data_IF_912912738895
#
_entry.id   IF_912912738895
#
_cell.length_a   1.000
_cell.length_b   1.000
_cell.length_c   1.000
_cell.angle_alpha   90.00
_cell.angle_beta   90.00
_cell.angle_gamma   90.00
#
_symmetry.space_group_name_H-M   'P 1'
#
loop_
_entity.id
_entity.type
_entity.pdbx_description
1 polymer ?
#
# COMPACT_ATOMS: atom_id res chain seq x y z
N UNK A 1 -2.58 15.87 -29.88
CA UNK A 1 -4.16 16.21 -30.05
C UNK A 1 -4.85 17.05 -28.46
N UNK A 2 -5.90 18.02 -29.22
CA UNK A 2 -5.96 18.61 -28.16
C UNK A 2 -7.02 17.76 -26.79
N UNK A 3 -6.42 17.73 -26.34
CA UNK A 3 -6.74 16.54 -25.18
C UNK A 3 -8.31 16.96 -24.58
N UNK A 4 -8.30 18.24 -24.67
CA UNK A 4 -9.83 18.95 -24.35
C UNK A 4 -10.95 18.47 -25.12
N UNK A 5 -10.53 18.21 -26.19
CA UNK A 5 -11.74 17.93 -27.33
C UNK A 5 -12.05 16.08 -27.25
N UNK A 6 -11.41 15.66 -26.09
CA UNK A 6 -11.34 13.86 -26.30
C UNK A 6 -10.78 13.89 -24.33
N UNK A 7 -11.95 14.21 -23.64
CA UNK A 7 -12.03 14.02 -22.41
C UNK A 7 -11.57 12.56 -21.77
N UNK A 8 -10.69 12.28 -20.86
CA UNK A 8 -9.91 11.16 -19.63
C UNK A 8 -10.42 11.70 -18.49
N UNK A 9 -11.32 10.72 -18.03
CA UNK A 9 -11.03 10.98 -16.39
C UNK A 9 -9.85 9.96 -16.04
N UNK A 10 -8.92 10.20 -15.24
CA UNK A 10 -7.78 9.63 -14.23
C UNK A 10 -8.20 8.49 -13.82
N UNK A 11 -7.53 7.40 -14.34
CA UNK A 11 -8.28 6.11 -14.25
C UNK A 11 -7.69 5.62 -11.74
N UNK A 12 -6.84 6.41 -11.63
CA UNK A 12 -6.47 6.11 -10.22
C UNK A 12 -7.24 7.05 -9.19
N UNK A 13 -8.88 7.58 -9.76
CA UNK A 13 -9.89 8.32 -9.06
C UNK A 13 -10.73 7.63 -9.13
N UNK A 14 -10.94 7.60 -7.75
CA UNK A 14 -12.75 6.68 -6.95
C UNK A 14 -13.45 7.52 -6.70
N UNK A 15 -14.59 7.58 -7.19
CA UNK A 15 -15.89 8.42 -7.05
C UNK A 15 -16.47 7.22 -6.36
N UNK A 16 -16.93 8.58 -5.14
CA UNK A 16 -18.07 8.13 -4.06
C UNK A 16 -18.97 9.17 -4.03
N UNK A 17 -20.43 7.89 -3.48
CA UNK A 17 -21.52 8.73 -3.56
C UNK A 17 -21.40 9.00 -2.42
N UNK A 18 -22.26 10.40 -1.80
CA UNK A 18 -22.35 11.23 -0.96
C UNK A 18 -23.79 11.59 -1.14
N UNK A 19 -24.31 11.46 0.58
CA UNK A 19 -25.40 13.01 0.61
C UNK A 19 -25.34 13.70 1.49
N UNK A 20 -25.64 15.36 1.20
CA UNK A 20 -25.13 16.43 1.53
C UNK A 20 -26.96 16.85 1.67
N UNK A 21 -27.54 17.01 2.60
CA UNK A 21 -28.63 18.13 2.69
C UNK A 21 -29.69 17.11 2.01
N UNK A 22 -29.83 16.31 2.38
CA UNK A 22 -30.88 15.08 1.73
C UNK A 22 -30.51 14.98 -0.12
N UNK A 23 -29.65 15.77 -0.87
CA UNK A 23 -29.21 15.42 -2.23
C UNK A 23 -28.02 14.63 -2.18
N UNK A 24 -28.37 13.65 -3.48
CA UNK A 24 -27.72 12.35 -3.58
C UNK A 24 -26.50 13.28 -4.61
N UNK A 25 -24.89 12.83 -4.32
CA UNK A 25 -23.94 13.53 -4.50
C UNK A 25 -22.89 12.68 -4.75
N UNK A 26 -21.73 13.35 -5.55
CA UNK A 26 -20.82 12.25 -5.28
C UNK A 26 -19.31 13.02 -5.51
N UNK A 27 -18.38 12.69 -4.72
CA UNK A 27 -17.07 13.06 -4.30
C UNK A 27 -16.03 12.27 -5.16
N UNK A 28 -14.83 12.77 -5.27
CA UNK A 28 -14.12 11.82 -5.77
C UNK A 28 -12.45 12.04 -4.21
N UNK A 29 -11.95 10.91 -4.46
CA UNK A 29 -11.11 10.26 -3.91
C UNK A 29 -10.08 10.54 -4.39
N UNK A 30 -9.34 11.60 -4.56
CA UNK A 30 -7.79 11.52 -5.37
C UNK A 30 -7.20 11.04 -4.53
N UNK A 31 -5.82 10.01 -5.05
CA UNK A 31 -4.56 9.25 -4.09
C UNK A 31 -3.60 10.46 -4.07
N UNK A 32 -3.50 11.51 -4.65
CA UNK A 32 -2.41 12.74 -5.09
C UNK A 32 -2.63 14.26 -4.48
N UNK A 33 -4.45 13.83 -3.83
CA UNK A 33 -4.69 14.91 -3.33
C UNK A 33 -4.54 16.46 -4.02
N UNK A 34 -4.72 16.53 -4.96
CA UNK A 34 -4.28 17.30 -6.33
C UNK A 34 -5.74 17.53 -6.68
N UNK A 35 -6.48 17.24 -6.38
CA UNK A 35 -8.02 17.58 -6.88
C UNK A 35 -8.61 18.88 -5.20
N UNK A 36 -9.18 19.89 -5.94
CA UNK A 36 -9.70 20.86 -4.74
C UNK A 36 -10.97 20.16 -3.70
N UNK A 37 -10.67 20.07 -2.54
CA UNK A 37 -10.83 19.85 -1.75
C UNK A 37 -13.05 19.88 -1.68
N UNK A 38 -13.84 19.42 -1.66
CA UNK A 38 -15.05 19.89 -1.90
C UNK A 38 -15.53 19.56 -3.39
N UNK A 39 -15.35 19.31 -4.41
CA UNK A 39 -15.80 18.75 -5.85
C UNK A 39 -16.59 17.54 -5.81
N UNK A 40 -17.83 18.28 -5.51
CA UNK A 40 -19.32 17.22 -5.69
C UNK A 40 -19.90 17.59 -6.77
N UNK A 41 -20.43 16.54 -7.51
CA UNK A 41 -21.53 16.63 -8.47
C UNK A 41 -22.97 15.78 -8.05
N UNK A 42 -24.00 16.20 -8.93
CA UNK A 42 -25.09 15.29 -8.84
C UNK A 42 -24.86 13.81 -9.39
N UNK A 43 -25.66 13.31 -8.50
CA UNK A 43 -25.31 11.46 -8.42
C UNK A 43 -25.48 11.05 -10.03
N UNK A 44 -26.68 11.92 -10.93
CA UNK A 44 -26.56 11.87 -12.74
C UNK A 44 -25.85 11.94 -13.54
N UNK A 45 -24.60 12.01 -12.90
CA UNK A 45 -23.92 12.53 -13.68
C UNK A 45 -22.33 11.26 -14.18
N UNK A 46 -22.81 10.39 -12.69
CA UNK A 46 -22.34 8.71 -13.36
C UNK A 46 -22.43 8.40 -14.70
N UNK A 47 -22.81 8.34 -15.47
CA UNK A 47 -23.08 7.60 -16.32
C UNK A 47 -21.74 8.61 -17.83
N UNK A 48 -21.89 10.03 -17.25
CA UNK A 48 -21.29 10.96 -18.15
C UNK A 48 -19.95 10.67 -17.82
N UNK A 49 -19.33 10.67 -16.88
CA UNK A 49 -18.06 10.05 -16.57
C UNK A 49 -17.22 9.13 -17.20
N UNK A 50 -18.33 7.82 -16.98
CA UNK A 50 -17.85 6.78 -17.83
C UNK A 50 -17.83 6.99 -19.31
N UNK A 51 -18.35 7.74 -19.76
CA UNK A 51 -18.00 8.56 -21.15
C UNK A 51 -16.81 9.22 -21.74
N UNK A 52 -16.02 9.67 -20.59
CA UNK A 52 -14.91 10.87 -20.65
C UNK A 52 -13.78 9.01 -20.26
N UNK A 53 -13.84 8.45 -21.46
CA UNK A 53 -12.57 7.91 -21.57
C UNK A 53 -11.62 7.84 -22.53
N UNK A 54 -11.29 9.28 -23.12
CA UNK A 54 -10.54 9.57 -24.05
C UNK A 54 -11.12 8.95 -25.35
N UNK A 55 -12.13 8.47 -26.12
CA UNK A 55 -12.39 8.36 -27.55
C UNK A 55 -13.72 8.92 -27.61
N UNK A 56 -14.65 9.41 -26.24
CA UNK A 56 -15.63 10.14 -27.01
C UNK A 56 -15.39 12.09 -27.06
N UNK A 57 -15.45 12.12 -27.89
CA UNK A 57 -15.68 13.85 -28.00
C UNK A 57 -16.74 14.59 -27.54
N UNK A 58 -16.69 15.88 -27.18
CA UNK A 58 -17.39 16.67 -26.48
C UNK A 58 -19.07 16.14 -27.28
N UNK A 59 -19.21 16.17 -28.22
CA UNK A 59 -20.56 15.86 -28.93
C UNK A 59 -20.88 14.79 -28.50
N UNK A 60 -20.46 13.78 -28.53
CA UNK A 60 -20.61 12.38 -27.89
C UNK A 60 -21.30 12.37 -26.64
N UNK A 61 -20.24 13.73 -25.69
CA UNK A 61 -20.53 13.57 -24.12
C UNK A 61 -22.02 14.15 -24.22
N UNK A 62 -22.21 15.28 -24.89
CA UNK A 62 -23.56 16.01 -25.08
C UNK A 62 -24.39 15.40 -25.57
N UNK A 63 -23.94 14.42 -26.49
CA UNK A 63 -25.43 13.63 -27.01
C UNK A 63 -25.96 12.40 -25.58
N UNK A 64 -24.70 12.14 -25.07
CA UNK A 64 -24.76 10.94 -23.70
C UNK A 64 -25.90 12.30 -22.60
N UNK A 65 -25.45 12.97 -22.28
CA UNK A 65 -25.93 14.15 -21.40
C UNK A 65 -27.38 14.44 -21.44
N UNK A 66 -27.85 14.49 -22.68
CA UNK A 66 -28.95 14.74 -23.37
C UNK A 66 -29.58 13.65 -23.17
N UNK A 67 -29.43 12.48 -23.54
CA UNK A 67 -30.34 11.04 -23.17
C UNK A 67 -30.32 11.34 -21.09
N UNK A 68 -29.51 10.98 -21.06
CA UNK A 68 -29.81 10.78 -19.29
C UNK A 68 -30.37 11.83 -18.63
N UNK A 69 -30.50 12.96 -19.55
CA UNK A 69 -31.41 14.41 -18.63
C UNK A 69 -32.68 14.39 -19.34
N UNK A 70 -33.13 13.36 -19.78
CA UNK A 70 -34.53 12.59 -20.81
C UNK A 70 -34.85 13.83 -21.85
N UNK A 71 -34.22 14.04 -22.64
CA UNK A 71 -34.10 14.31 -23.72
C UNK A 71 -33.89 16.37 -23.92
N UNK A 72 -33.68 16.58 -22.80
CA UNK A 72 -33.12 17.66 -21.99
C UNK A 72 -31.96 18.94 -23.12
N UNK A 73 -32.35 19.68 -23.74
CA UNK A 73 -30.93 20.20 -24.71
C UNK A 73 -30.25 20.81 -23.54
N UNK A 74 -29.33 19.93 -24.01
CA UNK A 74 -27.93 20.52 -23.41
C UNK A 74 -26.87 21.53 -24.18
N UNK A 75 -26.41 22.49 -23.88
CA UNK A 75 -25.24 23.14 -24.76
C UNK A 75 -23.62 22.65 -25.08
N UNK A 76 -23.15 22.63 -26.04
CA UNK A 76 -21.73 22.54 -25.90
C UNK A 76 -21.10 22.81 -25.29
N UNK A 77 -21.79 24.62 -24.92
CA UNK A 77 -20.64 25.50 -24.14
C UNK A 77 -20.99 24.39 -22.30
N UNK A 78 -22.13 24.33 -21.98
CA UNK A 78 -22.58 23.62 -20.93
C UNK A 78 -21.24 22.34 -20.56
N UNK A 79 -21.22 21.33 -21.88
CA UNK A 79 -20.45 20.58 -21.64
C UNK A 79 -19.00 20.64 -21.77
N UNK A 80 -18.54 21.86 -22.54
CA UNK A 80 -17.28 22.58 -22.13
C UNK A 80 -16.62 22.65 -20.94
N UNK A 81 -17.68 23.67 -20.30
CA UNK A 81 -17.96 24.35 -19.49
C UNK A 81 -17.20 23.19 -18.01
N UNK A 82 -18.15 22.26 -18.48
CA UNK A 82 -18.11 20.61 -17.06
C UNK A 82 -16.69 20.46 -17.48
N UNK A 83 -16.36 19.94 -18.71
CA UNK A 83 -14.68 19.26 -18.96
C UNK A 83 -13.85 20.53 -18.41
N UNK A 84 -13.54 21.32 -18.42
CA UNK A 84 -12.75 22.59 -18.16
C UNK A 84 -13.24 22.96 -16.65
N UNK A 85 -14.35 22.03 -15.83
CA UNK A 85 -14.16 22.42 -14.33
C UNK A 85 -13.20 21.29 -13.88
N UNK A 86 -13.24 19.92 -14.34
CA UNK A 86 -13.38 18.61 -14.17
C UNK A 86 -11.52 18.62 -14.13
N UNK A 87 -10.78 18.90 -15.61
CA UNK A 87 -9.83 19.78 -15.87
C UNK A 87 -8.63 20.40 -14.89
N UNK A 88 -9.75 21.76 -14.52
CA UNK A 88 -9.00 22.03 -13.08
C UNK A 88 -9.03 21.85 -12.06
N UNK A 89 -9.67 20.93 -11.99
CA UNK A 89 -9.87 19.98 -10.61
C UNK A 89 -8.73 18.97 -10.52
N UNK A 90 -8.03 19.31 -11.42
CA UNK A 90 -7.34 17.67 -11.61
C UNK A 90 -7.56 16.19 -11.87
N UNK A 91 -9.15 16.23 -12.36
CA UNK A 91 -9.80 14.82 -12.48
C UNK A 91 -9.36 14.34 -13.57
N UNK A 92 -8.54 14.97 -14.58
CA UNK A 92 -9.06 14.40 -15.86
C UNK A 92 -7.47 14.15 -16.08
N UNK A 93 -7.25 13.46 -17.20
CA UNK A 93 -6.17 12.64 -17.32
C UNK A 93 -5.67 13.82 -18.51
N UNK A 94 -5.12 14.72 -18.10
CA UNK A 94 -4.94 16.14 -19.18
C UNK A 94 -3.21 16.80 -18.91
N UNK A 95 -3.09 17.41 -20.05
CA UNK A 95 -1.52 18.11 -19.61
C UNK A 95 -1.69 19.21 -18.43
N UNK A 96 -2.51 19.85 -17.80
CA UNK A 96 -2.43 20.42 -16.88
C UNK A 96 -2.16 19.60 -15.67
N UNK A 97 -2.88 18.23 -15.23
CA UNK A 97 -2.44 16.85 -14.36
C UNK A 97 -1.21 16.73 -14.41
N UNK A 98 -0.38 16.18 -15.57
CA UNK A 98 0.53 16.00 -15.82
C UNK A 98 1.88 16.82 -15.19
N UNK A 99 1.13 18.23 -15.50
CA UNK A 99 2.36 19.29 -15.02
C UNK A 99 2.18 19.12 -13.71
N UNK A 100 1.29 19.11 -13.09
CA UNK A 100 0.92 19.45 -11.45
C UNK A 100 1.75 18.10 -11.08
N UNK A 101 1.49 16.86 -11.40
CA UNK A 101 1.50 15.88 -11.27
C UNK A 101 3.73 15.83 -11.07
N UNK A 102 3.88 16.85 -12.18
CA UNK A 102 5.11 16.42 -12.39
C UNK A 102 6.14 17.16 -11.18
N UNK A 103 5.46 18.52 -10.75
CA UNK A 103 5.59 19.37 -10.18
C UNK A 103 6.06 18.99 -8.79
N UNK A 104 4.81 18.29 -8.77
CA UNK A 104 4.68 17.06 -6.68
C UNK A 104 6.00 15.98 -7.03
N UNK A 105 5.82 15.44 -8.25
CA UNK A 105 7.07 15.04 -7.96
C UNK A 105 8.32 14.91 -7.63
N UNK A 106 9.20 16.75 -8.25
CA UNK A 106 10.11 17.16 -7.93
C UNK A 106 10.09 18.13 -6.86
N UNK A 107 8.72 18.36 -6.49
CA UNK A 107 8.99 18.98 -4.79
C UNK A 107 8.91 17.60 -3.77
N UNK A 108 8.07 16.73 -3.97
CA UNK A 108 8.67 15.68 -3.13
C UNK A 108 10.24 15.23 -3.32
N UNK A 109 10.26 14.98 -4.40
CA UNK A 109 12.24 14.64 -4.40
C UNK A 109 13.08 15.45 -3.51
N UNK A 110 12.54 16.58 -3.11
CA UNK A 110 13.75 17.76 -2.29
C UNK A 110 13.07 17.53 -0.83
N UNK A 111 12.25 16.94 -0.41
CA UNK A 111 12.00 16.65 0.93
C UNK A 111 12.80 16.11 1.65
N UNK A 112 13.22 16.55 2.78
CA UNK A 112 14.21 15.63 3.71
C UNK A 112 13.21 14.62 4.72
N UNK A 113 11.82 14.48 4.21
CA UNK A 113 11.00 14.35 5.59
C UNK A 113 9.77 13.81 4.67
N UNK A 114 8.92 12.59 5.05
CA UNK A 114 7.48 12.06 4.43
C UNK A 114 6.84 12.34 5.45
N UNK A 115 5.94 13.46 5.16
CA UNK A 115 4.44 13.24 6.17
C UNK A 115 3.83 12.10 5.90
N UNK A 116 3.17 12.40 7.37
CA UNK A 116 2.55 10.81 7.72
C UNK A 116 0.59 11.22 6.43
N UNK A 117 0.65 10.54 5.42
CA UNK A 117 -0.79 10.21 4.45
C UNK A 117 -1.64 10.54 5.43
N UNK A 118 -1.92 9.52 6.58
CA UNK A 118 -2.71 8.63 7.46
C UNK A 118 -3.43 8.98 8.55
N UNK A 119 -2.37 9.90 9.37
CA UNK A 119 -3.17 10.85 10.27
C UNK A 119 -3.97 11.78 10.36
N UNK A 120 -5.08 11.52 11.47
CA UNK A 120 -6.57 11.94 11.36
C UNK A 120 -7.21 11.32 10.54
N UNK A 121 -6.57 10.01 9.83
CA UNK A 121 -7.90 9.65 8.80
C UNK A 121 -7.81 7.93 9.40
N UNK A 122 -6.59 7.21 9.15
CA UNK A 122 -7.18 5.86 9.56
C UNK A 122 -6.39 5.85 10.93
N UNK A 123 -5.47 6.36 11.64
CA UNK A 123 -5.31 6.50 12.96
C UNK A 123 -5.09 8.08 13.45
N UNK A 124 -5.16 8.82 15.13
CA UNK A 124 -5.49 9.83 15.46
C UNK A 124 -4.20 10.38 15.54
N UNK A 125 -4.08 11.85 14.57
CA UNK A 125 -2.99 12.67 14.82
C UNK A 125 -2.24 13.15 16.10
N UNK A 126 -3.15 12.98 17.29
CA UNK A 126 -2.52 13.27 18.15
C UNK A 126 -1.92 12.25 19.11
N UNK A 127 -0.72 12.66 19.79
CA UNK A 127 0.10 11.30 19.80
C UNK A 127 -0.28 10.85 21.47
N UNK A 128 -1.32 11.15 22.32
CA UNK A 128 -1.55 11.36 23.56
C UNK A 128 -2.86 10.47 23.27
N UNK A 129 -3.97 10.31 22.55
CA UNK A 129 -4.53 9.67 21.86
C UNK A 129 -4.14 8.30 21.02
N UNK A 130 -3.42 8.42 20.40
CA UNK A 130 -3.00 7.89 19.27
C UNK A 130 -2.07 6.35 20.32
N UNK A 131 -1.19 6.83 21.77
CA UNK A 131 -0.71 5.88 22.54
C UNK A 131 -1.73 5.55 23.76
N UNK A 132 -2.53 5.80 24.09
CA UNK A 132 -3.50 5.49 24.65
C UNK A 132 -4.38 4.08 23.60
N UNK A 133 -4.86 4.48 23.05
CA UNK A 133 -5.33 3.56 21.46
C UNK A 133 -4.20 2.22 21.71
N UNK A 134 -3.07 2.41 21.74
CA UNK A 134 -2.42 0.85 21.50
C UNK A 134 -2.29 0.37 23.05
N UNK A 135 -2.38 1.32 24.51
CA UNK A 135 -2.09 0.85 25.34
C UNK A 135 -3.83 0.09 25.48
N UNK A 136 -5.11 0.74 25.20
CA UNK A 136 -5.93 -0.05 25.51
C UNK A 136 -6.30 -1.15 24.84
N UNK A 137 -5.80 -1.65 23.30
CA UNK A 137 -6.00 -2.87 22.61
C UNK A 137 -4.90 -3.85 23.27
N UNK A 138 -3.61 -3.17 24.08
CA UNK A 138 -2.71 -4.22 24.78
C UNK A 138 -3.36 -4.60 25.68
N UNK A 139 -4.12 -3.96 26.84
CA UNK A 139 -4.85 -4.45 27.92
C UNK A 139 -5.74 -5.18 27.51
N UNK A 140 -6.30 -5.18 26.58
CA UNK A 140 -7.54 -6.37 26.18
C UNK A 140 -7.03 -7.79 25.43
N UNK A 141 -5.33 -7.76 25.27
CA UNK A 141 -4.60 -9.14 24.74
C UNK A 141 -4.34 -9.90 26.29
N UNK A 142 -4.18 -11.15 25.77
CA UNK A 142 -3.91 -12.06 26.52
C UNK A 142 -2.27 -11.58 27.11
N UNK A 143 -1.75 -11.79 28.28
CA UNK A 143 -0.45 -11.89 28.40
C UNK A 143 0.50 -12.53 27.49
N UNK A 144 1.40 -11.79 27.09
CA UNK A 144 2.43 -12.35 26.33
C UNK A 144 3.33 -13.73 27.01
N UNK A 145 3.19 -14.99 26.02
CA UNK A 145 4.19 -16.00 26.81
C UNK A 145 5.83 -15.67 27.03
N UNK A 146 6.17 -16.54 27.67
CA UNK A 146 7.65 -16.55 28.00
C UNK A 146 8.74 -16.38 26.65
N UNK A 147 8.85 -15.37 25.97
CA UNK A 147 9.73 -15.25 24.84
C UNK A 147 11.01 -14.33 25.01
N UNK A 148 12.09 -14.29 24.01
CA UNK A 148 13.21 -13.81 24.33
C UNK A 148 13.04 -12.79 23.50
N UNK A 149 12.51 -11.66 23.32
CA UNK A 149 12.09 -10.48 21.97
C UNK A 149 14.08 -10.78 21.87
N UNK A 150 15.17 -10.14 22.31
CA UNK A 150 16.50 -10.27 21.46
C UNK A 150 16.30 -11.40 20.77
N UNK A 151 16.03 -13.05 20.72
CA UNK A 151 15.78 -13.62 20.17
C UNK A 151 14.81 -13.33 18.06
N UNK A 152 13.92 -12.15 18.17
CA UNK A 152 13.33 -11.89 17.42
C UNK A 152 14.06 -11.11 16.40
N UNK A 153 14.44 -12.04 15.13
CA UNK A 153 15.07 -10.72 13.48
C UNK A 153 14.18 -10.73 13.05
N UNK A 154 12.58 -11.12 12.73
CA UNK A 154 11.72 -10.52 11.81
C UNK A 154 10.06 -10.57 12.19
N UNK A 155 9.41 -9.55 11.93
CA UNK A 155 7.90 -9.73 12.04
C UNK A 155 7.10 -9.18 10.76
N UNK A 156 6.13 -9.98 10.50
CA UNK A 156 5.55 -9.87 9.77
C UNK A 156 3.79 -9.47 10.39
N UNK A 157 3.24 -8.22 9.72
CA UNK A 157 2.02 -7.42 10.00
C UNK A 157 1.12 -6.90 8.70
N UNK A 158 0.18 -6.94 9.02
CA UNK A 158 -0.92 -6.30 8.60
C UNK A 158 -0.51 -4.99 7.86
N UNK A 159 -1.32 -4.33 6.40
CA UNK A 159 -1.24 -3.13 6.17
C UNK A 159 -2.83 -2.42 6.06
N UNK A 160 -3.53 -3.34 6.37
CA UNK A 160 -4.78 -2.89 6.25
C UNK A 160 -4.79 -1.95 6.93
N UNK A 161 -6.09 -1.49 6.90
CA UNK A 161 -6.44 -0.15 8.24
C UNK A 161 -6.42 -0.72 9.36
N UNK A 162 -5.58 0.15 10.44
CA UNK A 162 -5.71 0.31 11.71
C UNK A 162 -6.91 -0.23 12.76
N UNK A 163 -8.04 0.14 12.51
CA UNK A 163 -9.05 -0.16 12.84
C UNK A 163 -9.44 -1.81 13.16
N UNK A 164 -9.08 -1.97 11.56
CA UNK A 164 -9.66 -3.39 11.01
C UNK A 164 -8.67 -4.24 11.47
N UNK A 165 -7.73 -4.33 12.20
CA UNK A 165 -6.57 -5.07 12.23
C UNK A 165 -6.02 -5.16 13.29
N UNK A 166 -6.41 -4.25 14.47
CA UNK A 166 -5.68 -3.19 15.96
C UNK A 166 -5.18 -4.61 16.90
N UNK A 167 -5.66 -5.59 16.76
CA UNK A 167 -5.15 -6.54 17.92
C UNK A 167 -4.05 -7.30 17.24
N UNK A 168 -3.99 -7.56 15.63
CA UNK A 168 -2.65 -7.96 15.13
C UNK A 168 -1.42 -7.39 15.33
N UNK A 169 -1.91 -5.62 15.19
CA UNK A 169 -0.47 -4.80 14.93
C UNK A 169 -0.07 -5.37 16.45
N UNK A 170 -0.72 -4.67 17.29
CA UNK A 170 -0.19 -4.88 18.94
C UNK A 170 0.05 -5.83 19.10
N UNK A 171 -0.25 -7.08 18.94
CA UNK A 171 0.24 -8.29 19.67
C UNK A 171 1.37 -8.70 18.59
N UNK A 172 2.14 -8.29 17.60
CA UNK A 172 3.24 -8.67 17.05
C UNK A 172 4.10 -7.34 17.83
N UNK A 173 3.80 -6.21 17.20
CA UNK A 173 4.33 -5.25 17.93
C UNK A 173 5.13 -5.19 19.46
N UNK A 174 4.54 -5.63 20.06
CA UNK A 174 4.83 -5.68 21.38
C UNK A 174 5.79 -6.95 21.68
N UNK A 175 6.02 -7.95 21.04
CA UNK A 175 6.66 -9.27 21.12
C UNK A 175 8.06 -8.80 20.59
N UNK A 176 8.21 -7.82 20.06
CA UNK A 176 9.96 -6.82 19.74
C UNK A 176 10.45 -5.75 21.13
N UNK A 177 9.12 -5.72 21.82
CA UNK A 177 10.04 -4.52 22.82
C UNK A 177 10.98 -4.98 23.89
N UNK A 178 11.88 -4.42 23.88
CA UNK A 178 13.46 -4.96 24.38
C UNK A 178 13.98 -5.43 23.77
N UNK A 179 13.80 -5.93 22.69
CA UNK A 179 14.88 -6.54 21.80
C UNK A 179 16.30 -6.10 21.55
N UNK A 180 16.37 -4.82 21.92
CA UNK A 180 17.64 -3.70 21.12
C UNK A 180 17.53 -3.62 20.26
N UNK A 181 16.26 -3.65 19.19
CA UNK A 181 16.73 -3.31 18.03
C UNK A 181 16.58 -1.82 17.88
N UNK A 182 18.18 -1.53 16.88
CA UNK A 182 18.89 -0.32 16.18
C UNK A 182 18.29 0.07 15.09
N UNK A 183 17.99 -0.94 14.53
CA UNK A 183 17.67 -0.73 12.90
C UNK A 183 16.67 -1.24 12.83
N UNK A 184 15.55 -0.92 12.06
CA UNK A 184 14.44 -1.76 11.04
C UNK A 184 14.36 -2.00 9.50
N UNK A 185 14.72 -2.60 9.39
CA UNK A 185 14.27 -2.72 7.41
C UNK A 185 12.82 -2.50 6.98
N UNK A 186 11.90 -1.97 6.69
CA UNK A 186 10.33 -2.04 6.74
C UNK A 186 10.53 -2.18 4.83
N UNK A 187 9.97 -3.75 4.81
CA UNK A 187 9.35 -4.09 3.35
C UNK A 187 7.53 -3.59 3.24
N UNK A 188 7.37 -2.57 2.61
CA UNK A 188 6.00 -2.57 2.09
C UNK A 188 5.34 -3.18 0.73
N UNK A 189 4.25 -2.60 0.08
CA UNK A 189 3.87 -3.30 -0.89
C UNK A 189 4.06 -2.27 -1.83
N UNK A 190 4.19 -1.48 -3.32
CA UNK A 190 4.12 -0.69 -4.17
C UNK A 190 2.84 -0.75 -4.63
N UNK A 191 1.92 -0.23 -4.39
CA UNK A 191 0.02 -0.03 -4.89
C UNK A 191 0.44 1.23 -5.96
N UNK A 192 1.39 1.54 -6.44
CA UNK A 192 1.20 2.80 -7.39
C UNK A 192 1.63 2.23 -8.81
N UNK A 193 2.40 0.92 -8.93
CA UNK A 193 2.92 0.83 -10.11
C UNK A 193 4.19 1.26 -10.08
N UNK A 194 5.47 0.80 -9.84
CA UNK A 194 6.71 1.33 -9.87
C UNK A 194 7.51 1.07 -11.42
N UNK A 195 8.60 1.37 -11.86
CA UNK A 195 9.09 1.11 -13.50
C UNK A 195 10.50 0.74 -12.65
N UNK A 196 10.99 -0.11 -11.45
CA UNK A 196 11.53 -1.38 -10.72
C UNK A 196 10.69 -2.22 -10.22
N UNK A 197 11.66 -2.90 -9.78
CA UNK A 197 11.18 -4.46 -8.58
C UNK A 197 11.20 -3.81 -7.10
N UNK A 198 12.15 -2.22 -7.01
CA UNK A 198 11.97 -2.33 -5.58
C UNK A 198 12.39 -0.69 -5.63
N UNK A 199 11.62 0.05 -4.86
CA UNK A 199 11.54 1.27 -4.68
C UNK A 199 12.11 1.67 -2.98
N UNK A 200 13.60 2.66 -2.75
CA UNK A 200 13.64 3.12 -1.52
C UNK A 200 14.03 4.35 -1.46
N UNK A 201 13.39 5.10 -0.56
CA UNK A 201 13.43 6.22 0.48
C UNK A 201 14.77 6.43 0.52
N UNK A 202 15.37 7.58 1.25
CA UNK A 202 16.48 8.29 2.05
C UNK A 202 15.72 9.05 3.27
N UNK A 203 14.06 9.37 3.29
CA UNK A 203 14.17 10.21 3.52
C UNK A 203 13.11 10.07 5.45
N UNK A 204 13.32 11.02 6.15
CA UNK A 204 13.05 10.31 7.36
C UNK A 204 11.32 10.14 7.42
N UNK A 205 10.53 9.68 8.41
CA UNK A 205 9.22 8.96 8.27
C UNK A 205 8.45 10.07 9.83
N UNK A 206 7.99 10.91 9.42
CA UNK A 206 7.08 11.66 10.20
C UNK A 206 5.92 10.97 10.93
N UNK A 207 6.06 10.47 12.39
CA UNK A 207 4.59 9.81 12.85
C UNK A 207 4.27 11.08 14.01
N UNK A 208 2.89 10.56 14.16
CA UNK A 208 2.29 11.60 16.04
C UNK A 208 3.16 11.73 17.25
N UNK A 209 3.90 10.38 16.85
CA UNK A 209 4.55 9.90 17.95
C UNK A 209 6.11 10.35 17.69
N UNK A 210 6.32 11.14 16.98
CA UNK A 210 7.82 11.90 16.31
C UNK A 210 8.59 11.18 15.31
N UNK A 211 9.42 11.52 14.83
CA UNK A 211 10.31 11.06 13.59
C UNK A 211 11.31 9.74 13.53
N UNK A 212 11.21 9.06 12.81
CA UNK A 212 12.00 8.11 12.42
C UNK A 212 13.46 8.52 11.42
N UNK A 213 14.58 8.18 11.96
CA UNK A 213 15.44 8.43 11.30
C UNK A 213 15.77 7.78 10.00
N UNK A 214 15.67 7.74 8.46
CA UNK A 214 16.18 6.78 7.69
C UNK A 214 17.54 6.74 8.00
N UNK A 215 18.19 5.21 7.58
CA UNK A 215 19.38 5.20 7.86
C UNK A 215 20.35 5.38 6.36
N UNK A 216 20.18 6.55 5.82
CA UNK A 216 20.74 7.00 4.56
C UNK A 216 22.41 6.10 4.17
N UNK A 217 22.74 6.08 4.90
CA UNK A 217 24.32 5.60 4.37
C UNK A 217 24.09 4.21 3.61
N UNK A 218 22.76 3.24 4.60
CA UNK A 218 22.36 1.95 4.40
C UNK A 218 21.45 1.90 2.80
N UNK A 219 20.69 3.06 2.97
CA UNK A 219 20.27 3.55 1.84
C UNK A 219 20.65 3.78 0.24
N UNK A 220 22.00 4.92 0.46
CA UNK A 220 22.88 5.03 -0.59
C UNK A 220 23.54 3.40 -1.40
N UNK A 221 23.82 3.19 -0.05
CA UNK A 221 24.73 1.36 0.01
C UNK A 221 23.77 0.47 -1.39
N UNK A 222 22.88 0.42 -0.35
CA UNK A 222 21.50 -0.32 -1.41
C UNK A 222 21.76 -0.08 -3.13
N UNK A 223 21.67 1.32 -3.12
CA UNK A 223 21.97 1.71 -4.49
C UNK A 223 22.65 0.82 -5.33
N UNK A 224 24.02 1.06 -4.89
CA UNK A 224 25.11 0.62 -5.45
C UNK A 224 25.13 -0.57 -6.52
N UNK A 225 26.09 -0.94 -7.85
CA UNK A 225 26.13 -1.70 -8.46
C UNK A 225 24.97 -2.79 -8.69
N UNK A 226 23.90 -2.61 -8.54
CA UNK A 226 22.57 -3.02 -9.18
C UNK A 226 22.19 -2.88 -10.67
N UNK A 227 21.54 -4.27 -11.39
CA UNK A 227 21.55 -4.40 -12.57
C UNK A 227 20.07 -3.07 -12.89
N UNK A 228 20.48 -2.52 -14.03
CA UNK A 228 19.11 -1.84 -14.60
C UNK A 228 17.29 -2.52 -14.39
N UNK A 229 16.60 -1.55 -14.04
CA UNK A 229 15.08 -1.68 -13.57
C UNK A 229 15.52 -2.46 -12.15
N UNK A 230 16.23 -2.55 -11.68
CA UNK A 230 16.28 -2.80 -9.97
C UNK A 230 15.16 -2.00 -9.44
N UNK A 231 15.64 -1.15 -9.30
CA UNK A 231 15.56 -0.14 -8.34
C UNK A 231 14.38 1.05 -9.64
N UNK A 232 13.51 1.61 -8.55
CA UNK A 232 12.55 2.93 -9.61
C UNK A 232 13.25 4.33 -9.63
N UNK A 233 13.34 4.74 -10.53
CA UNK A 233 13.77 6.21 -10.87
C UNK A 233 13.93 7.16 -9.66
N UNK A 234 12.51 6.99 -8.95
CA UNK A 234 12.11 8.07 -8.11
C UNK A 234 11.58 7.55 -6.35
N UNK A 235 11.77 8.16 -5.72
CA UNK A 235 10.57 7.77 -4.27
C UNK A 235 9.67 8.23 -4.33
N UNK A 236 8.78 8.64 -5.48
CA UNK A 236 7.45 9.39 -5.52
C UNK A 236 6.39 8.21 -4.95
N UNK A 237 6.47 7.13 -4.82
CA UNK A 237 5.59 6.36 -4.69
C UNK A 237 5.66 6.25 -3.07
N UNK A 238 6.30 6.43 -2.15
CA UNK A 238 6.57 6.44 -0.60
C UNK A 238 5.27 7.35 -0.71
N UNK A 239 5.21 7.89 -1.04
CA UNK A 239 4.65 9.83 -1.10
C UNK A 239 2.89 9.35 -0.34
N UNK A 240 2.43 8.53 -0.94
CA UNK A 240 1.13 8.27 -0.07
C UNK A 240 0.57 6.45 -0.21
N UNK A 241 2.04 6.22 -0.21
CA UNK A 241 1.69 4.35 0.23
C UNK A 241 1.53 4.46 1.82
N UNK A 242 0.79 3.48 2.31
CA UNK A 242 0.72 3.04 3.59
C UNK A 242 1.18 1.92 4.48
N UNK A 243 1.72 1.29 3.28
CA UNK A 243 2.01 0.21 3.69
C UNK A 243 3.33 -0.17 5.09
N UNK A 244 4.34 0.89 4.41
CA UNK A 244 5.60 1.35 5.83
C UNK A 244 4.75 1.97 6.92
N UNK A 245 3.75 3.35 6.27
CA UNK A 245 3.14 3.97 7.05
C UNK A 245 2.84 3.51 8.51
N UNK A 246 2.09 2.82 8.37
CA UNK A 246 1.10 1.67 9.89
C UNK A 246 2.36 1.27 10.25
N UNK A 247 3.03 0.89 9.46
CA UNK A 247 4.78 0.24 10.42
C UNK A 247 5.12 1.02 11.24
N UNK A 248 5.83 2.56 10.55
CA UNK A 248 6.55 3.44 11.37
C UNK A 248 5.81 3.50 12.50
N UNK A 249 4.51 3.90 12.47
CA UNK A 249 3.49 4.25 13.47
C UNK A 249 3.32 3.54 15.41
N UNK A 250 3.52 1.99 14.78
CA UNK A 250 4.04 1.10 15.70
C UNK A 250 5.27 0.99 16.57
N UNK A 251 6.27 1.38 15.14
CA UNK A 251 7.81 0.57 15.40
C UNK A 251 8.16 2.22 16.74
N UNK A 252 7.34 3.32 16.20
CA UNK A 252 7.59 4.60 16.73
C UNK A 252 7.50 4.17 18.33
N UNK A 253 6.04 3.44 18.58
CA UNK A 253 5.00 3.58 19.67
C UNK A 253 6.36 2.17 20.81
N UNK A 254 6.93 1.29 20.19
CA UNK A 254 6.76 0.00 20.95
C UNK A 254 8.45 0.00 20.72
N UNK A 255 9.19 0.54 19.74
CA UNK A 255 11.28 0.85 19.66
C UNK A 255 11.34 2.20 20.18
N UNK A 256 10.53 2.72 20.18
CA UNK A 256 10.97 4.33 20.57
C UNK A 256 11.73 4.81 19.21
N UNK A 257 11.73 6.35 19.22
CA UNK A 257 12.42 7.10 17.89
C UNK A 257 13.58 7.32 17.72
N UNK A 258 14.56 6.26 18.04
CA UNK A 258 15.94 6.36 18.21
C UNK A 258 16.29 5.09 17.41
N UNK A 259 15.03 4.68 16.61
CA UNK A 259 15.12 3.30 16.01
C UNK A 259 15.44 4.13 14.81
N UNK A 260 16.53 3.66 13.66
CA UNK A 260 17.03 4.16 11.99
C UNK A 260 15.91 3.28 11.73
N UNK A 261 15.17 3.54 10.48
CA UNK A 261 14.93 2.98 9.62
C UNK A 261 15.50 2.72 8.08
N UNK A 262 14.84 1.46 7.45
CA UNK A 262 15.13 1.60 5.92
C UNK A 262 13.87 1.44 5.05
N UNK A 263 13.24 1.88 4.58
CA UNK A 263 12.08 1.67 4.18
C UNK A 263 12.31 1.26 2.55
N UNK A 264 11.69 0.02 1.99
CA UNK A 264 11.27 -0.27 1.02
C UNK A 264 10.20 -0.74 0.39
N UNK A 265 9.46 -0.26 -0.33
CA UNK A 265 8.60 -0.45 -1.43
C UNK A 265 8.98 -1.85 -2.31
N UNK A 266 8.34 -3.13 -1.97
CA UNK A 266 8.33 -4.25 -3.08
C UNK A 266 7.17 -3.72 -4.08
N UNK A 267 7.60 -4.06 -5.19
CA UNK A 267 7.04 -3.82 -6.43
C UNK A 267 7.89 -4.93 -7.83
N UNK A 268 7.17 -4.98 -9.05
CA UNK A 268 7.61 -5.78 -9.99
C UNK A 268 6.49 -7.31 -9.79
N UNK A 269 5.98 -7.99 -8.88
CA UNK A 269 6.07 -9.13 -8.77
C UNK A 269 4.88 -9.57 -9.83
N UNK A 270 4.19 -8.67 -10.70
CA UNK A 270 3.46 -8.94 -11.50
C UNK A 270 3.96 -9.47 -12.75
N UNK A 271 5.09 -8.66 -13.27
CA UNK A 271 6.43 -8.86 -14.14
C UNK A 271 6.52 -10.38 -13.98
N UNK A 272 6.60 -11.15 -13.48
CA UNK A 272 7.63 -12.25 -12.93
C UNK A 272 6.16 -13.63 -13.22
N UNK A 273 4.79 -13.10 -12.84
CA UNK A 273 3.48 -13.59 -12.22
C UNK A 273 2.73 -13.93 -14.15
N UNK A 274 3.04 -12.92 -15.20
CA UNK A 274 3.07 -12.68 -16.20
C UNK A 274 3.41 -13.33 -17.51
N UNK A 275 5.27 -13.51 -16.75
CA UNK A 275 5.64 -14.08 -17.67
C UNK A 275 6.24 -15.83 -17.35
N UNK A 276 5.44 -15.55 -16.29
CA UNK A 276 6.28 -17.20 -15.20
C UNK A 276 7.40 -17.56 -14.66
N UNK A 277 8.30 -16.11 -15.02
CA UNK A 277 9.82 -16.38 -15.29
C UNK A 277 10.45 -16.60 -12.97
N UNK A 278 11.43 -17.10 -13.15
CA UNK A 278 11.11 -17.71 -11.49
C UNK A 278 11.78 -16.27 -11.36
N UNK A 279 11.48 -15.33 -9.81
CA UNK A 279 12.57 -14.40 -9.29
C UNK A 279 13.73 -14.67 -8.65
N UNK A 280 13.84 -15.86 -8.41
CA UNK A 280 15.28 -16.30 -7.67
C UNK A 280 16.15 -16.69 -8.70
N UNK A 281 15.70 -16.86 -10.33
CA UNK A 281 16.93 -16.89 -11.28
C UNK A 281 16.65 -15.48 -12.20
N UNK A 282 16.25 -14.15 -11.64
CA UNK A 282 16.79 -12.99 -12.08
C UNK A 282 17.65 -12.18 -11.06
N UNK A 283 18.03 -11.67 -12.36
CA UNK A 283 19.74 -11.33 -11.81
C UNK A 283 19.19 -9.65 -10.98
N UNK A 284 18.41 -8.78 -11.38
CA UNK A 284 17.61 -7.96 -10.41
C UNK A 284 17.49 -8.11 -9.07
N UNK A 285 16.81 -9.13 -8.78
CA UNK A 285 16.03 -9.49 -7.65
C UNK A 285 17.06 -9.95 -6.85
N UNK A 286 18.02 -11.16 -7.48
CA UNK A 286 19.29 -11.71 -6.62
C UNK A 286 20.00 -11.02 -6.09
N UNK A 287 20.84 -9.87 -7.00
CA UNK A 287 21.58 -8.95 -7.15
C UNK A 287 21.19 -8.45 -5.66
N UNK A 288 19.71 -7.35 -5.37
CA UNK A 288 18.97 -6.61 -4.35
C UNK A 288 19.17 -7.74 -3.10
N UNK A 289 18.40 -8.92 -2.89
CA UNK A 289 18.30 -9.66 -1.98
C UNK A 289 19.46 -10.02 -1.24
N UNK A 290 20.79 -10.31 -2.19
CA UNK A 290 22.26 -10.34 -1.66
C UNK A 290 22.95 -9.48 -1.29
N UNK A 291 22.69 -8.43 -2.33
CA UNK A 291 23.79 -7.18 -1.42
C UNK A 291 22.65 -6.86 0.01
N UNK A 292 20.95 -6.81 0.27
CA UNK A 292 20.66 -6.39 1.55
C UNK A 292 20.71 -7.48 2.50
N UNK A 293 21.08 -8.63 2.18
CA UNK A 293 21.55 -9.74 2.89
C UNK A 293 22.53 -9.34 3.59
N UNK A 294 23.76 -8.97 2.79
CA UNK A 294 25.11 -8.63 2.88
C UNK A 294 25.12 -7.52 4.21
N UNK A 295 24.81 -6.23 3.53
CA UNK A 295 24.22 -4.88 4.53
C UNK A 295 23.95 -4.76 5.41
N UNK A 296 22.72 -6.05 6.06
CA UNK A 296 22.26 -6.02 7.52
C UNK A 296 23.23 -6.87 8.10
N UNK A 297 23.74 -8.22 7.58
CA UNK A 297 25.12 -8.97 8.30
C UNK A 297 26.16 -7.85 8.87
N UNK A 298 26.03 -7.04 8.11
CA UNK A 298 28.02 -6.18 8.52
C UNK A 298 26.93 -4.69 9.33
N UNK A 299 25.97 -4.94 9.63
CA UNK A 299 24.94 -3.63 10.46
C UNK A 299 25.51 -4.08 11.69
N UNK A 300 26.44 -2.63 12.39
CA UNK A 300 26.34 -3.08 14.33
C UNK A 300 25.08 -2.67 14.90
N UNK A 301 23.88 -2.14 14.74
CA UNK A 301 22.67 -2.42 14.55
C UNK A 301 22.02 -3.40 14.30
N UNK A 302 21.22 -4.17 16.20
CA UNK A 302 20.33 -4.75 16.11
C UNK A 302 19.54 -4.91 14.87
N UNK A 303 19.38 -5.31 13.83
CA UNK A 303 18.15 -5.49 12.75
C UNK A 303 17.31 -5.78 12.89
N UNK A 304 16.36 -5.10 12.57
CA UNK A 304 14.49 -6.02 12.65
C UNK A 304 13.98 -6.10 11.38
N UNK A 305 13.64 -7.05 10.71
CA UNK A 305 12.71 -7.15 9.39
C UNK A 305 11.42 -7.32 9.69
N UNK A 306 10.77 -6.10 8.94
CA UNK A 306 9.41 -6.02 9.26
C UNK A 306 8.36 -5.88 7.51
N UNK A 307 7.87 -6.72 7.97
CA UNK A 307 6.99 -6.80 6.23
C UNK A 307 5.50 -6.17 6.73
N UNK A 308 4.83 -5.22 6.10
CA UNK A 308 3.86 -4.68 6.42
C UNK A 308 3.38 -5.05 4.83
N UNK A 309 1.87 -6.19 5.61
CA UNK A 309 1.68 -7.12 4.32
C UNK A 309 0.25 -7.47 4.81
N UNK A 310 -0.59 -7.49 3.90
CA UNK A 310 -1.80 -8.31 3.79
C UNK A 310 -2.13 -9.48 2.77
N UNK A 311 -3.09 -10.46 2.83
CA UNK A 311 -3.16 -11.71 2.14
C UNK A 311 -4.59 -11.73 1.07
N UNK A 312 -5.26 -12.14 0.67
CA UNK A 312 -6.46 -12.12 -0.19
C UNK A 312 -7.17 -10.88 -0.21
N UNK A 313 -7.30 -9.94 -1.69
CA UNK A 313 -8.63 -9.42 -1.47
C UNK A 313 -9.67 -9.67 -2.28
N UNK A 314 -10.78 -10.12 -2.02
CA UNK A 314 -11.67 -11.13 -2.74
C UNK A 314 -12.78 -10.27 -2.37
N UNK A 315 -13.77 -10.44 -3.24
CA UNK A 315 -15.02 -9.47 -3.81
C UNK A 315 -14.80 -8.58 -5.12
N UNK A 316 -16.40 -7.58 -4.92
CA UNK A 316 -16.31 -6.88 -6.28
C UNK A 316 -15.56 -6.06 -6.53
N UNK A 317 -15.01 -5.32 -5.16
CA UNK A 317 -14.15 -3.76 -5.22
C UNK A 317 -12.97 -4.21 -5.93
N UNK A 318 -12.61 -5.76 -5.97
CA UNK A 318 -11.18 -6.16 -6.45
C UNK A 318 -11.42 -7.11 -7.62
N UNK A 319 -12.24 -7.17 -8.30
CA UNK A 319 -12.32 -6.98 -9.94
C UNK A 319 -13.24 -8.47 -9.92
N UNK A 320 -13.84 -9.27 -8.79
CA UNK A 320 -14.42 -10.53 -8.62
C UNK A 320 -15.78 -10.20 -9.34
N UNK A 321 -16.35 -11.24 -9.74
CA UNK A 321 -17.96 -11.08 -9.74
C UNK A 321 -19.09 -11.10 -9.61
N UNK A 322 -18.27 -11.72 -8.28
CA UNK A 322 -18.80 -11.99 -7.01
C UNK A 322 -18.86 -11.74 -5.80
N UNK A 323 -19.55 -11.74 -4.79
CA UNK A 323 -19.26 -10.82 -3.50
C UNK A 323 -18.19 -12.12 -2.68
N UNK A 324 -17.62 -11.26 -1.73
CA UNK A 324 -16.57 -12.10 -0.68
C UNK A 324 -16.70 -13.95 -0.27
N UNK A 325 -18.03 -13.63 0.60
CA UNK A 325 -18.55 -14.44 0.75
C UNK A 325 -18.80 -15.67 -0.07
N UNK A 326 -18.69 -15.83 -1.38
CA UNK A 326 -18.58 -16.53 -2.39
C UNK A 326 -16.97 -17.22 -2.41
N UNK A 327 -16.28 -16.87 -1.83
CA UNK A 327 -14.92 -16.77 -2.36
C UNK A 327 -13.96 -16.98 -1.06
N UNK A 328 -14.47 -16.82 0.46
CA UNK A 328 -13.90 -16.70 1.37
C UNK A 328 -12.94 -18.12 1.72
N UNK A 329 -13.75 -19.09 1.56
CA UNK A 329 -12.63 -19.88 2.51
C UNK A 329 -12.08 -20.99 1.43
N UNK A 330 -12.05 -20.55 -0.18
CA UNK A 330 -10.68 -20.55 -0.90
C UNK A 330 -9.64 -19.62 -0.87
N UNK A 331 -9.97 -18.24 -0.40
CA UNK A 331 -9.53 -17.02 -0.08
C UNK A 331 -7.86 -18.20 1.05
N UNK A 332 -8.87 -17.91 2.05
CA UNK A 332 -8.49 -18.44 3.03
C UNK A 332 -7.31 -19.87 3.28
N UNK A 333 -7.99 -20.63 2.63
CA UNK A 333 -7.72 -22.02 2.17
C UNK A 333 -5.81 -21.58 1.43
N UNK A 334 -5.90 -20.55 0.03
CA UNK A 334 -4.80 -20.06 -0.13
C UNK A 334 -4.04 -19.30 1.05
N UNK A 335 -4.60 -18.71 1.54
CA UNK A 335 -3.76 -17.94 2.41
C UNK A 335 -3.03 -18.70 3.57
N UNK A 336 -3.48 -19.86 4.10
CA UNK A 336 -2.85 -21.34 5.20
C UNK A 336 -1.47 -21.67 4.20
N UNK A 337 -1.74 -21.89 3.22
CA UNK A 337 -0.59 -22.74 2.11
C UNK A 337 0.60 -21.53 2.36
N UNK A 338 0.23 -20.12 1.80
CA UNK A 338 1.39 -19.35 1.76
C UNK A 338 1.88 -18.87 3.74
N UNK A 339 0.87 -18.83 4.36
CA UNK A 339 1.49 -18.94 5.87
C UNK A 339 2.15 -20.51 6.60
N UNK A 340 1.99 -21.54 5.89
CA UNK A 340 2.69 -22.52 5.47
C UNK A 340 4.08 -22.20 5.35
N UNK A 341 4.24 -21.84 3.91
CA UNK A 341 5.31 -21.59 3.07
C UNK A 341 6.22 -20.73 4.39
N UNK A 342 5.93 -19.75 4.92
CA UNK A 342 6.36 -18.11 5.82
C UNK A 342 6.86 -19.08 6.78
N UNK A 343 6.15 -20.11 7.62
CA UNK A 343 6.48 -20.76 8.85
C UNK A 343 7.61 -21.21 8.70
N UNK A 344 7.81 -22.01 7.19
CA UNK A 344 9.22 -23.06 7.07
C UNK A 344 10.07 -21.94 6.41
N UNK A 345 10.37 -21.02 6.45
CA UNK A 345 11.49 -20.32 5.45
C UNK A 345 11.26 -20.56 3.90
N UNK A 346 10.41 -20.84 3.04
CA UNK A 346 10.02 -21.35 1.92
C UNK A 346 9.91 -20.33 1.31
N UNK A 347 10.66 -19.89 0.89
CA UNK A 347 10.63 -18.27 -0.14
C UNK A 347 10.03 -18.44 -1.64
N UNK A 348 10.49 -19.18 -1.97
CA UNK A 348 10.45 -19.53 -3.59
C UNK A 348 9.19 -20.70 -3.75
N UNK A 349 8.80 -21.32 -3.04
CA UNK A 349 7.23 -21.65 -3.18
C UNK A 349 6.29 -20.94 -2.76
N UNK A 350 6.53 -20.10 -2.08
CA UNK A 350 5.53 -18.58 -1.76
C UNK A 350 5.07 -18.27 -2.81
N UNK A 351 6.31 -17.83 -4.16
CA UNK A 351 5.89 -17.56 -5.64
C UNK A 351 5.45 -18.38 -6.59
N UNK A 352 5.85 -19.56 -5.94
CA UNK A 352 5.59 -21.00 -7.01
C UNK A 352 3.99 -21.12 -6.67
N UNK A 353 3.62 -21.00 -5.74
CA UNK A 353 1.90 -21.15 -4.99
C UNK A 353 1.41 -20.20 -5.92
N UNK A 354 1.68 -18.56 -5.78
CA UNK A 354 0.84 -17.58 -6.18
C UNK A 354 0.94 -17.86 -8.06
N UNK A 355 2.17 -18.38 -8.76
CA UNK A 355 1.80 -18.58 -9.95
C UNK A 355 1.24 -19.46 -10.22
N UNK A 356 0.73 -20.74 -9.49
CA UNK A 356 0.06 -22.18 -9.50
C UNK A 356 -1.61 -21.93 -9.10
N UNK A 357 -1.81 -20.85 -8.77
CA UNK A 357 -3.03 -20.63 -8.40
C UNK A 357 -3.92 -19.19 -9.14
N UNK A 358 -2.69 -18.52 -10.01
CA UNK A 358 -2.45 -17.40 -10.68
C UNK A 358 -3.11 -15.80 -10.60
N UNK A 359 -3.02 -15.93 -9.00
CA UNK A 359 -3.17 -14.86 -8.10
C UNK A 359 -4.58 -14.55 -8.86
N UNK A 360 -5.60 -15.82 -8.43
CA UNK A 360 -6.68 -15.39 -8.57
C UNK A 360 -7.69 -14.73 -7.01
N UNK A 361 -7.14 -14.45 -6.49
CA UNK A 361 -7.29 -14.16 -5.04
C UNK A 361 -6.80 -12.39 -4.50
N UNK A 362 -5.90 -12.11 -5.74
CA UNK A 362 -5.27 -10.66 -5.41
C UNK A 362 -4.18 -10.76 -4.25
N UNK A 363 -3.18 -11.50 -3.88
CA UNK A 363 -2.81 -11.50 -2.66
C UNK A 363 -1.46 -10.33 -2.93
N UNK A 364 -1.73 -9.07 -2.19
CA UNK A 364 -1.33 -7.71 -2.69
C UNK A 364 0.28 -7.99 -1.83
N UNK A 365 0.68 -9.14 -0.77
CA UNK A 365 1.67 -9.28 -0.21
C UNK A 365 2.93 -9.90 -1.09
N UNK A 366 2.43 -10.68 -1.88
CA UNK A 366 3.77 -11.59 -2.45
C UNK A 366 4.74 -11.20 -2.99
N UNK A 367 5.14 -10.26 -3.32
CA UNK A 367 6.35 -9.05 -3.55
C UNK A 367 7.14 -9.21 -2.03
N UNK A 368 6.62 -8.27 -1.30
CA UNK A 368 7.72 -8.17 0.30
C UNK A 368 7.15 -9.69 1.28
N UNK A 369 5.99 -10.27 0.88
CA UNK A 369 6.28 -11.72 2.10
C UNK A 369 7.82 -12.73 1.03
N UNK A 370 8.00 -12.93 -0.33
CA UNK A 370 9.17 -13.47 -1.02
C UNK A 370 10.41 -12.79 -0.54
N UNK A 371 10.35 -11.74 -1.02
CA UNK A 371 12.27 -11.07 -0.61
C UNK A 371 11.87 -10.88 1.16
N UNK A 372 11.26 -11.01 2.44
CA UNK A 372 11.56 -10.91 3.77
C UNK A 372 11.72 -12.77 3.93
N UNK A 373 10.75 -13.59 3.45
CA UNK A 373 10.97 -14.77 3.62
C UNK A 373 12.61 -15.10 3.28
N UNK A 374 13.06 -14.47 2.06
CA UNK A 374 14.33 -14.62 1.38
C UNK A 374 15.84 -14.01 2.43
N UNK A 375 14.98 -13.17 3.39
CA UNK A 375 16.40 -12.15 4.10
C UNK A 375 16.25 -13.25 5.33
N UNK A 376 15.11 -13.10 6.34
CA UNK A 376 14.97 -14.05 7.27
C UNK A 376 15.65 -14.96 7.97
N UNK A 377 16.13 -15.88 7.58
CA UNK A 377 17.19 -17.00 7.52
C UNK A 377 16.49 -18.17 8.05
N UNK A 378 17.31 -19.06 8.13
CA UNK A 378 16.71 -19.99 9.94
C UNK A 378 16.24 -19.44 10.73
N UNK A 379 15.01 -20.02 11.13
CA UNK A 379 13.97 -18.94 12.40
C UNK A 379 12.92 -20.27 12.64
N UNK A 380 12.78 -19.99 13.97
CA UNK A 380 11.49 -20.33 14.16
C UNK A 380 10.55 -19.36 13.94
N UNK A 381 9.24 -19.79 13.05
CA UNK A 381 8.35 -18.60 13.00
C UNK A 381 7.36 -19.17 13.69
N UNK A 382 6.25 -18.22 14.10
CA UNK A 382 4.66 -18.53 14.94
C UNK A 382 3.54 -17.45 14.26
N UNK A 383 2.59 -17.95 13.89
CA UNK A 383 1.94 -17.55 13.72
C UNK A 383 0.82 -17.08 14.49
N UNK A 384 0.47 -15.51 15.22
CA UNK A 384 0.02 -15.39 15.93
C UNK A 384 -2.07 -14.59 15.36
N UNK A 385 -1.78 -14.31 14.25
CA UNK A 385 -3.13 -14.01 13.73
C UNK A 385 -3.38 -14.16 12.47
N UNK A 386 -4.77 -14.82 12.30
CA UNK A 386 -5.05 -15.26 11.07
C UNK A 386 -6.41 -14.30 10.91
N UNK A 387 -6.73 -13.15 10.13
CA UNK A 387 -8.09 -13.13 10.50
C UNK A 387 -8.41 -12.22 8.91
N UNK A 388 -9.85 -11.60 9.37
CA UNK A 388 -10.69 -11.45 8.07
C UNK A 388 -11.26 -9.95 8.21
N UNK A 389 -11.34 -8.94 7.34
CA UNK A 389 -12.17 -7.92 7.28
C UNK A 389 -13.44 -7.72 5.96
N UNK A 390 -14.43 -7.86 6.36
CA UNK A 390 -15.31 -8.12 5.78
C UNK A 390 -15.73 -6.62 5.46
N UNK A 391 -15.76 -6.43 4.49
CA UNK A 391 -16.84 -4.92 3.83
C UNK A 391 -17.67 -5.03 3.29
N UNK A 392 -18.98 -5.15 3.93
CA UNK A 392 -20.69 -5.33 3.38
C UNK A 392 -21.03 -4.31 2.21
N UNK A 393 -20.40 -3.20 2.79
CA UNK A 393 -20.79 -2.32 1.70
C UNK A 393 -20.26 -2.36 0.16
N UNK A 394 -19.44 -3.16 -0.25
CA UNK A 394 -18.92 -2.91 -1.53
C UNK A 394 -18.89 -4.60 -1.66
N UNK A 395 -19.48 -5.38 -0.88
CA UNK A 395 -19.45 -7.12 -0.59
C UNK A 395 -17.52 -7.64 -0.84
N UNK A 396 -16.60 -7.20 -0.46
CA UNK A 396 -15.54 -7.46 -0.28
C UNK A 396 -14.99 -7.69 0.68
N UNK A 397 -14.03 -8.33 1.16
CA UNK A 397 -13.30 -8.63 2.07
C UNK A 397 -11.68 -8.77 1.86
N UNK A 398 -10.85 -8.75 3.13
CA UNK A 398 -9.72 -8.54 2.94
C UNK A 398 -8.73 -9.95 4.04
N UNK A 399 -8.20 -10.56 3.51
CA UNK A 399 -7.63 -11.53 4.62
C UNK A 399 -6.07 -10.79 5.00
N UNK A 400 -5.60 -10.76 6.58
CA UNK A 400 -4.50 -10.78 7.03
C UNK A 400 -3.66 -11.33 8.23
N UNK A 401 -2.86 -11.23 8.41
CA UNK A 401 -2.29 -12.79 9.20
C UNK A 401 -0.97 -11.74 10.16
N UNK A 402 -0.67 -11.72 11.34
CA UNK A 402 0.40 -11.30 11.93
C UNK A 402 1.20 -12.51 11.97
N UNK A 403 2.53 -12.61 12.14
CA UNK A 403 3.70 -13.35 12.81
C UNK A 403 4.83 -13.15 13.48
N UNK A 404 5.56 -13.77 13.73
CA UNK A 404 7.14 -13.19 14.62
C UNK A 404 8.22 -14.36 13.81
N UNK A 405 9.08 -13.93 14.33
CA UNK A 405 10.39 -14.85 13.43
C UNK A 405 11.33 -14.75 14.14
N UNK A 406 11.71 -16.11 15.36
CA UNK A 406 13.04 -15.41 15.34
C UNK A 406 14.21 -16.33 15.68
N UNK A 407 15.39 -16.18 15.36
CA UNK A 407 16.86 -17.04 15.48
C UNK A 407 16.53 -18.32 16.27
N UNK A 408 17.02 -19.37 15.53
CA UNK A 408 17.25 -20.44 15.87
C UNK A 408 18.11 -20.60 16.82
#
# INVERSE_FOLDING_TARGET
MDETTHPRLRNDIQAIPITVEGQQLITFTDPLRLSATGFAMDRRAIPLLAMMDGRNDLRDIQTGLMRITGGTVVSIAEVQALVEQLDKAFLLESEAFRERKNALMKEFARWARREPALAGRSYDADPERLTSFMQTVEQGLAPLPEHDPTGVTGILAPHIDIAAAQQAYVDVYRRVTGGGHGLAVILGINHHGGDGLFCLSAKDYVTPLGVLETDREMVEELKQDLPEGTLAEYDFDHMMEHSIEFQTVFLAHYLGTGLKIVPILCGGIHEFLSSGADPFEDVRFCAFRDNLRRIIGESALRTLLVSGVDFSHVGRKFGHGVPAESLLERARANDRVIIDHLLHGRARDIYRHCLATGDQFNVCGIASMVLFSSLVGPCRAELLHHGTYDEPATGSAVTFASMVFAGS
#
